data_IF_236848235581
#
_entry.id   IF_236848235581
#
_cell.length_a   1.000
_cell.length_b   1.000
_cell.length_c   1.000
_cell.angle_alpha   90.00
_cell.angle_beta   90.00
_cell.angle_gamma   90.00
#
_symmetry.space_group_name_H-M   'P 1'
#
loop_
_entity.id
_entity.type
_entity.pdbx_description
1 polymer ?
#
# COMPACT_ATOMS: atom_id res chain seq x y z
N UNK A 1 -33.69 16.90 -10.08
CA UNK A 1 -32.57 17.12 -9.64
C UNK A 1 -31.80 18.41 -9.05
N UNK A 2 -30.56 17.96 -8.19
CA UNK A 2 -30.42 19.47 -7.81
C UNK A 2 -29.10 20.21 -8.56
N UNK A 3 -28.48 21.22 -7.95
CA UNK A 3 -27.52 21.60 -8.85
C UNK A 3 -26.28 21.59 -8.09
N UNK A 4 -25.93 20.67 -7.21
CA UNK A 4 -24.98 20.47 -6.21
C UNK A 4 -24.69 18.34 -7.34
N UNK A 5 -25.99 18.03 -7.06
CA UNK A 5 -25.91 16.65 -7.49
C UNK A 5 -25.60 16.53 -9.42
N UNK A 6 -26.03 17.83 -9.94
CA UNK A 6 -25.14 18.21 -11.29
C UNK A 6 -23.83 18.17 -11.48
N UNK A 7 -23.20 19.06 -10.38
CA UNK A 7 -21.76 18.90 -10.53
C UNK A 7 -21.27 17.79 -10.26
N UNK A 8 -21.85 17.20 -9.05
CA UNK A 8 -20.77 15.92 -9.06
C UNK A 8 -21.22 14.73 -10.02
N UNK A 9 -22.07 14.62 -11.05
CA UNK A 9 -21.97 14.32 -12.16
C UNK A 9 -20.67 14.82 -12.85
N UNK A 10 -20.20 15.40 -13.29
CA UNK A 10 -19.07 16.35 -13.59
C UNK A 10 -17.59 15.94 -12.74
N UNK A 11 -17.76 15.03 -11.40
CA UNK A 11 -16.65 14.49 -11.32
C UNK A 11 -17.08 15.01 -9.17
N UNK A 12 -16.01 14.62 -8.87
CA UNK A 12 -15.69 15.05 -7.29
C UNK A 12 -15.75 16.46 -7.01
N UNK A 13 -15.91 16.92 -5.85
CA UNK A 13 -16.12 18.37 -5.06
C UNK A 13 -15.82 18.44 -3.53
N UNK A 14 -15.54 19.40 -3.66
CA UNK A 14 -15.06 19.97 -2.40
C UNK A 14 -16.30 21.14 -2.06
N UNK A 15 -16.31 21.41 -0.97
CA UNK A 15 -17.59 22.76 -0.55
C UNK A 15 -18.76 22.68 -0.44
N UNK A 16 -19.28 21.29 -1.11
CA UNK A 16 -20.99 21.16 -1.28
C UNK A 16 -21.00 20.54 0.13
N UNK A 17 -21.74 20.89 0.28
CA UNK A 17 -22.69 20.30 1.42
C UNK A 17 -23.68 18.74 1.50
N UNK A 18 -23.59 18.06 1.88
CA UNK A 18 -25.18 16.72 1.82
C UNK A 18 -26.00 17.44 1.83
N UNK A 19 -26.51 18.40 2.83
CA UNK A 19 -27.51 19.00 2.61
C UNK A 19 -28.05 19.89 1.87
N UNK A 20 -27.32 19.91 0.76
CA UNK A 20 -27.79 20.78 -0.49
C UNK A 20 -28.66 19.88 -1.64
N UNK A 21 -28.29 18.26 -1.13
CA UNK A 21 -28.45 17.00 -1.67
C UNK A 21 -30.51 16.69 -1.40
N UNK A 22 -31.01 16.46 -2.40
CA UNK A 22 -32.01 15.40 -1.69
C UNK A 22 -32.12 14.35 -1.68
N UNK A 23 -33.20 13.72 -0.71
CA UNK A 23 -32.90 12.43 -0.11
C UNK A 23 -32.32 11.32 -1.57
N UNK A 24 -32.78 11.04 -2.30
CA UNK A 24 -32.16 9.90 -3.46
C UNK A 24 -30.80 10.31 -3.57
N UNK A 25 -30.59 11.36 -4.00
CA UNK A 25 -29.25 11.99 -4.60
C UNK A 25 -28.33 12.12 -3.16
N UNK A 26 -28.50 11.92 -2.20
CA UNK A 26 -27.85 11.47 -0.88
C UNK A 26 -27.28 10.14 -0.68
N UNK A 27 -28.20 9.53 -0.76
CA UNK A 27 -28.00 7.78 -1.07
C UNK A 27 -26.86 7.06 -2.11
N UNK A 28 -26.75 7.62 -3.47
CA UNK A 28 -25.64 7.57 -4.40
C UNK A 28 -24.64 8.13 -4.19
N UNK A 29 -24.72 9.19 -3.23
CA UNK A 29 -23.44 10.61 -2.79
C UNK A 29 -22.25 9.73 -1.54
N UNK A 30 -21.41 9.69 -1.70
CA UNK A 30 -19.90 8.98 -0.53
C UNK A 30 -19.13 10.59 -0.54
N UNK A 31 -18.59 10.43 0.57
CA UNK A 31 -17.87 11.94 1.12
C UNK A 31 -16.34 10.83 1.84
N UNK A 32 -15.51 11.42 1.35
CA UNK A 32 -14.39 11.09 2.39
C UNK A 32 -13.79 12.39 3.50
N UNK A 33 -14.69 12.01 4.31
CA UNK A 33 -14.65 12.50 5.62
C UNK A 33 -14.01 12.39 6.65
N UNK A 34 -12.46 13.09 6.93
CA UNK A 34 -11.91 12.59 7.97
C UNK A 34 -11.75 13.37 9.62
N UNK A 35 -12.06 12.61 9.95
CA UNK A 35 -12.42 13.77 11.85
C UNK A 35 -11.00 13.10 12.74
N UNK A 36 -11.25 14.04 13.31
CA UNK A 36 -10.22 14.25 14.46
C UNK A 36 -10.25 13.27 15.21
N UNK A 37 -9.50 12.38 15.71
CA UNK A 37 -9.12 11.21 16.51
C UNK A 37 -9.21 11.48 17.66
N UNK A 38 -9.22 11.58 19.12
CA UNK A 38 -9.32 11.74 20.49
C UNK A 38 -7.46 10.76 20.65
N UNK A 39 -6.65 11.06 21.37
CA UNK A 39 -5.46 10.02 21.36
C UNK A 39 -4.40 10.07 20.41
N UNK A 40 -4.78 10.56 19.19
CA UNK A 40 -3.45 10.71 18.76
C UNK A 40 -2.84 11.80 18.70
N UNK A 41 -1.20 11.91 18.81
CA UNK A 41 -0.16 12.81 18.71
C UNK A 41 -1.24 13.79 18.06
N UNK A 42 -0.53 14.82 18.13
CA UNK A 42 -0.57 16.18 17.20
C UNK A 42 -0.20 16.11 15.98
N UNK A 43 0.62 15.49 15.53
CA UNK A 43 1.18 15.13 13.98
C UNK A 43 0.30 13.72 13.21
N UNK A 44 0.17 13.34 14.21
CA UNK A 44 -1.40 12.27 13.30
C UNK A 44 -2.16 12.77 13.77
N UNK A 45 -2.63 14.22 13.59
CA UNK A 45 -3.90 14.71 13.61
C UNK A 45 -3.62 16.25 13.48
N UNK A 46 -3.33 16.66 12.23
CA UNK A 46 -2.35 17.88 11.93
C UNK A 46 -3.50 18.97 11.67
N UNK A 47 -4.85 18.86 11.57
CA UNK A 47 -6.05 19.52 11.54
C UNK A 47 -7.13 18.97 10.81
N UNK A 48 -7.96 20.13 10.25
CA UNK A 48 -9.32 19.71 9.76
C UNK A 48 -8.85 19.37 8.34
N UNK A 49 -9.14 18.32 7.70
CA UNK A 49 -9.09 17.93 6.59
C UNK A 49 -10.68 18.54 5.66
N UNK A 50 -10.35 19.42 4.17
CA UNK A 50 -11.01 19.57 3.06
C UNK A 50 -11.82 18.18 3.25
N UNK A 51 -13.15 17.94 3.25
CA UNK A 51 -13.97 16.85 2.70
C UNK A 51 -14.46 17.02 1.10
N UNK A 52 -14.49 15.49 0.88
CA UNK A 52 -14.37 15.42 -0.87
C UNK A 52 -15.89 14.93 -0.97
N UNK A 53 -16.77 14.97 -1.48
CA UNK A 53 -18.13 14.49 -2.10
C UNK A 53 -17.95 13.71 -3.35
N UNK A 54 -18.17 12.79 -3.91
CA UNK A 54 -17.98 12.06 -5.15
C UNK A 54 -19.49 11.00 -5.40
N UNK A 55 -19.71 10.74 -6.39
CA UNK A 55 -20.53 9.37 -6.98
C UNK A 55 -19.92 8.13 -6.81
N UNK A 56 -20.55 7.32 -6.41
CA UNK A 56 -20.07 5.71 -6.62
C UNK A 56 -19.35 5.54 -7.84
N UNK A 57 -18.23 4.89 -8.02
CA UNK A 57 -17.20 4.66 -9.34
C UNK A 57 -16.31 6.23 -9.00
N UNK A 58 -16.63 6.94 -8.77
CA UNK A 58 -15.52 8.11 -8.78
C UNK A 58 -14.79 8.36 -7.58
N UNK A 59 -14.34 6.89 -7.04
CA UNK A 59 -13.42 6.85 -5.96
C UNK A 59 -11.91 6.90 -6.24
N UNK A 60 -11.11 7.25 -7.26
CA UNK A 60 -9.92 6.85 -7.86
C UNK A 60 -9.67 8.93 -8.19
N UNK A 61 -10.64 9.62 -9.00
CA UNK A 61 -10.61 10.72 -8.56
C UNK A 61 -11.04 11.57 -7.60
N UNK A 62 -11.81 10.77 -6.66
CA UNK A 62 -12.16 11.52 -5.20
C UNK A 62 -11.19 11.91 -4.49
N UNK A 63 -9.93 10.76 -4.46
CA UNK A 63 -8.92 10.48 -3.66
C UNK A 63 -7.66 11.32 -4.41
N UNK A 64 -7.51 11.12 -5.50
CA UNK A 64 -7.04 12.50 -6.26
C UNK A 64 -6.85 13.35 -5.79
N UNK A 65 -8.41 14.39 -5.99
CA UNK A 65 -8.64 15.34 -5.59
C UNK A 65 -8.47 15.65 -3.88
N UNK A 66 -8.88 14.83 -3.09
CA UNK A 66 -8.82 14.93 -1.96
C UNK A 66 -7.17 15.06 -1.64
N UNK A 67 -5.98 14.31 -1.89
CA UNK A 67 -4.89 14.18 -2.09
C UNK A 67 -4.31 15.82 -2.51
N UNK A 68 -5.10 16.29 -3.61
CA UNK A 68 -4.44 17.87 -4.44
C UNK A 68 -4.82 18.86 -2.60
N UNK A 69 -6.04 18.68 -2.86
CA UNK A 69 -6.50 19.92 -1.74
C UNK A 69 -6.18 19.72 -0.35
N UNK A 70 -5.38 18.77 0.11
CA UNK A 70 -5.31 18.71 1.74
C UNK A 70 -3.56 18.01 2.00
N UNK A 71 -2.71 18.29 0.84
CA UNK A 71 -1.32 18.38 0.65
C UNK A 71 -0.52 18.14 1.49
N UNK A 72 -0.64 19.66 1.81
CA UNK A 72 -0.01 20.10 3.03
C UNK A 72 -0.15 19.08 4.33
N UNK A 73 -1.25 18.99 5.01
CA UNK A 73 -2.04 18.08 5.65
C UNK A 73 -1.97 16.59 5.81
N UNK A 74 -1.54 16.04 4.37
CA UNK A 74 -1.44 14.85 4.31
C UNK A 74 0.13 14.40 4.36
N UNK A 75 1.11 15.59 4.38
CA UNK A 75 2.24 15.61 4.40
C UNK A 75 2.64 15.93 5.59
N UNK A 76 2.33 16.42 6.67
CA UNK A 76 2.56 16.78 8.03
C UNK A 76 1.69 15.29 8.36
N UNK A 77 1.29 14.25 8.45
CA UNK A 77 1.15 13.21 8.92
C UNK A 77 2.08 12.12 8.94
N UNK A 78 2.59 11.23 10.02
CA UNK A 78 3.67 10.75 10.35
C UNK A 78 3.19 9.01 9.85
N UNK A 79 3.27 8.50 8.90
CA UNK A 79 2.44 7.22 8.21
C UNK A 79 3.27 5.82 8.91
N UNK A 80 4.35 5.98 9.52
CA UNK A 80 4.91 5.08 10.32
C UNK A 80 4.10 4.79 11.43
N UNK A 81 3.31 5.36 12.19
CA UNK A 81 2.45 5.31 13.63
C UNK A 81 1.14 5.25 13.04
N UNK A 82 -0.13 5.02 13.59
CA UNK A 82 -1.47 5.01 13.65
C UNK A 82 -1.66 6.37 13.14
N UNK A 83 -2.53 6.45 12.52
CA UNK A 83 -2.45 7.87 11.97
C UNK A 83 -4.26 8.40 12.01
N UNK A 84 -4.65 9.54 11.43
CA UNK A 84 -6.12 10.03 11.56
C UNK A 84 -7.22 9.80 10.50
N UNK A 85 -5.75 9.19 9.41
CA UNK A 85 -6.57 9.19 8.10
C UNK A 85 -7.11 7.45 7.97
N UNK A 86 -6.20 6.85 8.17
CA UNK A 86 -5.79 5.46 8.90
C UNK A 86 -7.32 5.02 9.85
N UNK A 87 -7.70 6.00 10.84
CA UNK A 87 -8.91 5.53 11.97
C UNK A 87 -10.27 5.88 10.94
N UNK A 88 -9.97 7.31 10.09
CA UNK A 88 -11.67 7.83 9.64
C UNK A 88 -12.02 6.86 8.45
N UNK A 89 -11.21 6.90 7.55
CA UNK A 89 -11.14 6.11 6.10
C UNK A 89 -11.30 4.47 5.85
N UNK A 90 -12.43 3.58 5.70
CA UNK A 90 -11.97 2.31 5.10
C UNK A 90 -10.62 2.10 4.22
N UNK A 91 -10.27 1.21 4.32
CA UNK A 91 -8.40 0.72 3.82
C UNK A 91 -8.58 1.07 2.40
N UNK A 92 -9.48 0.91 1.87
CA UNK A 92 -9.70 0.89 0.31
C UNK A 92 -9.19 2.50 -0.14
N UNK A 93 -9.80 3.14 0.28
CA UNK A 93 -9.56 5.19 0.41
C UNK A 93 -8.52 5.40 0.74
N UNK A 94 -8.34 4.89 1.94
CA UNK A 94 -7.10 5.40 2.49
C UNK A 94 -5.70 4.85 2.02
N UNK A 95 -5.40 3.81 1.12
CA UNK A 95 -4.74 3.15 0.56
C UNK A 95 -4.64 4.07 -0.97
N UNK A 96 -6.09 4.39 -1.62
CA UNK A 96 -5.95 5.20 -2.90
C UNK A 96 -5.22 6.67 -2.45
N UNK A 97 -5.22 7.44 -1.71
CA UNK A 97 -4.94 8.81 -1.24
C UNK A 97 -3.62 8.79 -1.04
N UNK A 98 -2.90 7.59 -0.70
CA UNK A 98 -1.37 7.61 -0.29
C UNK A 98 -0.58 7.41 -1.66
N UNK A 99 -1.75 6.94 -2.69
CA UNK A 99 -1.40 6.86 -4.13
C UNK A 99 -0.87 7.91 -4.84
N UNK A 100 -2.38 8.43 -4.82
CA UNK A 100 -2.05 10.07 -5.32
C UNK A 100 -1.27 11.02 -4.49
N UNK A 101 -1.26 10.81 -3.48
CA UNK A 101 -0.21 11.82 -3.14
C UNK A 101 1.45 11.55 -3.43
N UNK A 102 1.62 10.45 -3.84
CA UNK A 102 3.26 9.59 -3.94
C UNK A 102 3.24 8.93 -2.62
N UNK A 103 2.86 9.37 -1.51
CA UNK A 103 3.74 8.67 -0.36
C UNK A 103 3.67 6.90 -0.22
N UNK A 104 3.21 5.98 -1.28
CA UNK A 104 3.55 4.86 -1.50
C UNK A 104 4.03 4.49 -3.35
N UNK A 105 4.33 3.33 -3.22
CA UNK A 105 4.80 3.12 -4.62
C UNK A 105 4.71 1.75 -4.82
N UNK A 106 3.80 1.33 -5.73
CA UNK A 106 2.99 -0.26 -5.91
C UNK A 106 3.82 -0.96 -6.76
N UNK A 107 3.89 -2.08 -7.11
CA UNK A 107 4.27 -2.41 -8.48
C UNK A 107 3.73 -4.27 -8.20
N UNK A 108 2.84 -4.54 -9.15
CA UNK A 108 2.34 -5.74 -8.84
C UNK A 108 2.92 -7.13 -9.74
N UNK A 109 3.39 -7.80 -9.32
CA UNK A 109 3.75 -8.65 -10.06
C UNK A 109 2.80 -9.91 -10.08
N UNK A 110 3.31 -11.39 -11.12
CA UNK A 110 2.10 -12.37 -10.85
C UNK A 110 1.78 -13.09 -9.67
N UNK A 111 2.77 -13.04 -8.75
CA UNK A 111 2.54 -13.78 -7.67
C UNK A 111 2.97 -12.82 -6.37
N UNK A 112 3.37 -11.47 -6.30
CA UNK A 112 3.93 -10.74 -5.28
C UNK A 112 3.77 -9.59 -5.56
N UNK A 113 2.90 -8.58 -4.65
CA UNK A 113 2.79 -7.14 -4.88
C UNK A 113 4.10 -6.47 -3.51
N UNK A 114 4.85 -5.62 -4.50
CA UNK A 114 5.76 -5.26 -4.15
C UNK A 114 4.90 -4.12 -3.19
N UNK A 115 5.43 -2.81 -2.71
CA UNK A 115 4.79 -1.52 -1.84
C UNK A 115 5.59 -1.09 -0.94
N UNK A 116 6.82 0.12 -1.72
CA UNK A 116 7.59 0.77 -1.06
C UNK A 116 6.69 1.99 0.08
N UNK A 117 7.14 2.19 0.96
CA UNK A 117 6.51 3.05 2.26
C UNK A 117 7.56 4.08 1.71
N UNK A 118 7.30 5.69 1.92
CA UNK A 118 8.04 6.66 1.93
C UNK A 118 9.28 6.87 3.46
N UNK A 119 9.15 6.05 4.39
CA UNK A 119 9.76 5.67 5.16
C UNK A 119 11.07 4.82 5.23
N UNK A 120 10.93 4.16 3.82
CA UNK A 120 11.81 3.60 3.37
C UNK A 120 11.31 1.69 3.74
N UNK A 121 10.09 1.66 4.59
CA UNK A 121 9.74 0.16 4.92
C UNK A 121 9.04 -0.28 3.44
N UNK A 122 9.44 -1.69 3.09
CA UNK A 122 8.48 -2.48 1.84
C UNK A 122 7.71 -3.23 2.87
N UNK A 123 7.05 -3.77 2.03
CA UNK A 123 5.99 -4.81 2.29
C UNK A 123 5.94 -5.70 0.94
N UNK A 124 6.30 -6.92 0.92
CA UNK A 124 5.96 -7.97 -0.15
C UNK A 124 5.09 -8.92 0.22
N UNK A 125 3.71 -8.78 -0.12
CA UNK A 125 2.69 -9.50 -0.42
C UNK A 125 2.12 -10.54 -0.97
N UNK A 126 1.74 -11.79 -0.87
CA UNK A 126 1.27 -12.44 -1.52
C UNK A 126 0.15 -11.94 -2.68
N UNK A 127 -0.12 -11.61 -4.08
CA UNK A 127 -0.72 -11.18 -5.04
C UNK A 127 -1.92 -11.56 -4.79
N UNK A 128 -2.80 -12.56 -4.32
CA UNK A 128 -3.94 -12.81 -4.03
C UNK A 128 -4.48 -12.30 -2.48
N UNK A 129 -3.63 -12.61 -1.60
CA UNK A 129 -3.91 -11.94 -0.18
C UNK A 129 -4.07 -10.35 -0.71
N UNK A 130 -3.20 -9.58 -1.75
CA UNK A 130 -2.89 -8.28 -1.47
C UNK A 130 -4.72 -8.15 -1.95
N UNK A 131 -4.98 -8.60 -3.12
CA UNK A 131 -6.80 -8.16 -3.65
C UNK A 131 -7.69 -8.82 -2.82
N UNK A 132 -7.47 -9.84 -2.23
CA UNK A 132 -8.82 -10.33 -1.47
C UNK A 132 -9.18 -10.14 -0.16
N UNK A 133 -7.96 -9.54 0.94
CA UNK A 133 -7.62 -9.43 2.42
C UNK A 133 -7.38 -8.36 2.67
N UNK A 134 -8.29 -6.71 2.13
CA UNK A 134 -7.45 -5.52 2.61
C UNK A 134 -7.66 -4.93 3.87
N UNK A 135 -7.96 -5.71 4.24
CA UNK A 135 -8.25 -5.87 5.78
C UNK A 135 -7.16 -6.17 6.74
N UNK A 136 -6.49 -6.96 5.58
CA UNK A 136 -5.54 -8.28 6.94
C UNK A 136 -4.21 -8.42 6.15
N UNK A 137 -4.04 -7.14 4.89
CA UNK A 137 -2.37 -7.47 4.08
C UNK A 137 -1.55 -7.36 4.59
N UNK A 138 -1.61 -6.36 5.64
CA UNK A 138 -0.20 -5.84 6.24
C UNK A 138 0.09 -6.63 8.03
N UNK A 139 0.38 -8.10 7.94
CA UNK A 139 0.52 -8.39 9.61
C UNK A 139 1.67 -9.19 9.01
N UNK A 140 2.52 -9.58 10.13
CA UNK A 140 3.87 -10.30 10.16
C UNK A 140 3.14 -11.30 10.79
N UNK A 141 2.06 -11.21 11.58
CA UNK A 141 1.60 -12.86 12.48
C UNK A 141 1.41 -14.27 11.85
N UNK A 142 0.90 -13.71 10.24
CA UNK A 142 0.58 -14.91 9.04
C UNK A 142 1.35 -14.70 7.76
N UNK A 143 1.71 -16.13 7.39
CA UNK A 143 1.41 -16.63 5.95
C UNK A 143 1.79 -15.09 5.16
N UNK A 144 2.24 -15.23 3.58
CA UNK A 144 1.79 -14.50 2.92
C UNK A 144 2.22 -12.93 3.07
N UNK A 145 2.77 -12.31 3.71
CA UNK A 145 3.15 -11.46 3.93
C UNK A 145 4.59 -10.58 4.32
N UNK A 146 5.66 -10.22 3.80
CA UNK A 146 6.77 -9.69 4.56
C UNK A 146 7.08 -8.24 4.68
N UNK A 147 7.54 -7.61 5.90
CA UNK A 147 7.91 -6.59 6.20
C UNK A 147 9.73 -6.48 6.21
N UNK A 148 10.01 -5.64 5.34
CA UNK A 148 11.34 -5.06 5.19
C UNK A 148 11.89 -4.09 5.43
N UNK A 149 12.24 -4.02 6.58
CA UNK A 149 12.62 -2.69 7.64
C UNK A 149 13.43 -1.35 6.39
N UNK A 150 13.45 -0.31 6.48
CA UNK A 150 14.04 0.53 5.88
C UNK A 150 15.57 0.54 5.59
N UNK A 151 16.50 -0.27 6.39
CA UNK A 151 17.97 -0.35 6.95
C UNK A 151 18.38 -2.07 5.92
N UNK A 152 17.30 -2.79 5.25
CA UNK A 152 17.57 -3.37 4.56
C UNK A 152 17.24 -3.26 2.94
N UNK A 153 18.76 -3.14 1.86
CA UNK A 153 18.18 -3.04 0.83
C UNK A 153 17.97 -4.49 -0.08
N UNK A 154 17.05 -5.04 -0.21
CA UNK A 154 16.49 -6.10 -0.66
C UNK A 154 17.60 -6.22 -2.23
N UNK A 155 18.27 -5.32 -3.08
CA UNK A 155 19.60 -5.74 -3.55
C UNK A 155 20.57 -6.41 -3.46
N UNK A 156 21.07 -5.54 -2.06
CA UNK A 156 22.05 -5.98 -1.74
C UNK A 156 22.07 -7.12 -0.70
N UNK A 157 20.72 -7.35 -0.13
CA UNK A 157 20.92 -8.87 0.28
C UNK A 157 21.10 -9.81 -0.57
N UNK A 158 20.36 -9.33 -1.98
CA UNK A 158 20.60 -10.30 -2.75
C UNK A 158 21.55 -10.40 -3.26
N UNK A 159 22.73 -9.69 -3.51
CA UNK A 159 24.01 -9.65 -3.92
C UNK A 159 25.11 -10.26 -2.96
N UNK A 160 24.84 -10.26 -1.63
CA UNK A 160 25.98 -10.33 -0.99
C UNK A 160 25.74 -12.12 -0.48
N UNK A 161 24.47 -12.79 -1.08
CA UNK A 161 24.66 -13.97 -0.89
C UNK A 161 24.95 -14.69 -2.02
N UNK A 162 24.49 -16.09 -1.09
CA UNK A 162 25.82 -17.41 -2.52
C UNK A 162 24.48 -17.48 -3.50
N UNK A 163 25.24 -18.30 -4.40
CA UNK A 163 24.50 -18.84 -5.55
C UNK A 163 23.15 -19.25 -5.09
N UNK A 164 22.91 -19.89 -3.97
CA UNK A 164 21.55 -20.73 -3.83
C UNK A 164 21.22 -19.44 -2.71
N UNK A 165 19.98 -19.30 -2.12
CA UNK A 165 19.70 -18.16 -1.59
C UNK A 165 18.36 -19.01 -1.28
N UNK A 166 18.43 -19.63 0.55
CA UNK A 166 17.30 -19.93 1.27
C UNK A 166 16.42 -19.09 2.15
N UNK A 167 15.34 -20.06 2.74
CA UNK A 167 14.70 -19.15 3.71
C UNK A 167 15.04 -18.79 4.59
N UNK A 168 15.83 -19.99 5.61
CA UNK A 168 16.98 -19.55 6.04
C UNK A 168 17.74 -18.52 6.46
N UNK A 169 18.34 -18.36 4.86
CA UNK A 169 19.33 -16.79 5.16
C UNK A 169 18.61 -16.04 4.94
N UNK A 170 17.62 -15.65 4.38
CA UNK A 170 16.55 -14.80 4.55
C UNK A 170 15.67 -14.19 6.61
N UNK A 171 15.87 -15.70 7.16
CA UNK A 171 15.16 -15.37 8.08
C UNK A 171 16.45 -14.89 9.25
N UNK A 172 17.88 -14.83 9.14
CA UNK A 172 18.38 -14.55 9.86
C UNK A 172 18.87 -12.75 9.82
N UNK A 173 18.26 -12.29 8.94
CA UNK A 173 17.82 -11.18 8.47
C UNK A 173 16.84 -10.23 9.33
N UNK A 174 16.47 -9.00 9.79
CA UNK A 174 15.84 -7.97 10.61
C UNK A 174 14.48 -7.96 9.94
N UNK A 175 14.16 -8.73 8.64
CA UNK A 175 12.83 -8.82 7.87
C UNK A 175 11.89 -9.94 8.88
N UNK A 176 10.68 -9.07 8.57
CA UNK A 176 9.45 -9.59 9.67
C UNK A 176 8.19 -9.78 9.00
N UNK A 177 7.54 -11.62 9.12
CA UNK A 177 7.05 -11.78 8.34
C UNK A 177 7.17 -13.38 7.73
N UNK A 178 6.39 -13.27 6.62
CA UNK A 178 6.85 -14.64 5.87
C UNK A 178 8.01 -14.17 4.85
N UNK A 179 8.84 -14.76 5.10
CA UNK A 179 10.13 -14.29 4.33
C UNK A 179 10.06 -14.96 2.81
N UNK A 180 9.36 -15.84 2.73
CA UNK A 180 8.98 -16.79 1.60
C UNK A 180 8.82 -15.96 0.07
N UNK A 181 7.58 -14.78 0.62
CA UNK A 181 7.64 -13.51 -0.25
C UNK A 181 8.90 -12.56 -0.70
N UNK A 182 9.82 -12.87 0.36
CA UNK A 182 10.93 -12.09 -0.37
C UNK A 182 11.86 -13.04 -1.71
N UNK A 183 12.23 -14.78 -1.47
CA UNK A 183 12.47 -15.06 -2.35
C UNK A 183 11.31 -15.09 -3.57
N UNK A 184 10.23 -15.01 -3.15
CA UNK A 184 9.25 -15.04 -4.62
C UNK A 184 9.20 -13.71 -5.56
N UNK A 185 9.60 -12.46 -4.58
CA UNK A 185 9.81 -11.29 -5.36
C UNK A 185 11.02 -11.58 -6.25
N UNK A 186 12.41 -12.01 -5.38
CA UNK A 186 13.48 -12.11 -6.03
C UNK A 186 13.36 -13.10 -7.77
N UNK A 187 12.17 -13.89 -7.58
CA UNK A 187 11.89 -14.68 -8.80
C UNK A 187 10.81 -13.90 -9.90
N UNK A 188 10.25 -12.94 -9.95
CA UNK A 188 9.27 -12.58 -10.32
C UNK A 188 9.37 -10.95 -10.85
N UNK A 189 10.44 -10.14 -9.36
CA UNK A 189 11.08 -9.04 -10.15
C UNK A 189 12.02 -8.41 -11.42
N UNK A 190 11.82 -8.14 -12.60
CA UNK A 190 13.12 -8.10 -13.28
C UNK A 190 14.31 -7.99 -13.13
N UNK A 191 14.85 -7.35 -11.88
CA UNK A 191 16.22 -7.39 -11.79
C UNK A 191 16.56 -8.14 -11.41
N UNK A 192 16.34 -9.40 -11.10
CA UNK A 192 17.08 -10.59 -10.46
C UNK A 192 16.91 -11.64 -11.18
N UNK A 193 18.19 -12.44 -11.06
CA UNK A 193 18.75 -13.39 -12.33
C UNK A 193 18.21 -14.55 -11.16
N UNK A 194 17.41 -15.44 -11.44
CA UNK A 194 16.77 -16.93 -10.33
C UNK A 194 16.23 -17.23 -10.69
N UNK A 195 16.10 -18.78 -10.21
CA UNK A 195 15.19 -19.68 -10.36
C UNK A 195 14.79 -20.34 -9.11
N UNK A 196 13.66 -21.01 -8.87
CA UNK A 196 13.16 -21.67 -7.90
C UNK A 196 14.64 -23.27 -7.84
N UNK A 197 14.25 -22.89 -6.45
CA UNK A 197 15.07 -24.70 -6.25
C UNK A 197 14.62 -25.00 -4.78
N UNK A 198 15.09 -26.04 -4.69
CA UNK A 198 15.11 -26.84 -3.26
C UNK A 198 16.52 -26.91 -2.21
N UNK A 199 16.92 -27.27 -1.47
CA UNK A 199 17.71 -27.89 -0.78
C UNK A 199 17.77 -29.38 -0.45
N UNK A 200 18.65 -29.66 -0.20
CA UNK A 200 18.74 -30.94 0.24
C UNK A 200 17.69 -31.62 1.30
N UNK A 201 17.47 -30.18 2.47
CA UNK A 201 16.43 -30.72 3.01
C UNK A 201 14.97 -30.46 2.74
N UNK A 202 15.10 -30.40 1.50
CA UNK A 202 13.54 -29.69 0.92
C UNK A 202 13.03 -28.14 1.29
N UNK A 203 14.37 -27.20 1.92
CA UNK A 203 13.86 -26.05 2.43
C UNK A 203 13.66 -25.19 0.61
N UNK A 204 12.61 -24.52 0.87
CA UNK A 204 12.31 -23.21 -0.54
C UNK A 204 13.53 -22.63 -0.73
N UNK A 205 14.26 -22.26 -1.40
CA UNK A 205 15.31 -21.87 -2.08
C UNK A 205 15.05 -21.44 -3.79
N UNK A 206 16.33 -20.08 -3.74
CA UNK A 206 16.50 -20.09 -5.25
C UNK A 206 17.67 -20.10 -5.80
N UNK A 207 18.02 -19.68 -6.93
CA UNK A 207 19.46 -20.38 -7.25
C UNK A 207 19.41 -18.97 -8.19
N UNK A 208 20.70 -18.17 -8.21
CA UNK A 208 20.90 -17.25 -8.85
C UNK A 208 21.68 -17.89 -10.34
N UNK A 209 21.56 -16.99 -11.58
CA UNK A 209 22.03 -17.70 -12.53
C UNK A 209 22.70 -16.55 -13.08
N UNK A 210 24.21 -17.46 -13.21
CA UNK A 210 24.86 -16.53 -13.66
C UNK A 210 24.54 -16.05 -15.13
N UNK A 211 25.10 -14.52 -15.85
CA UNK A 211 24.82 -14.57 -17.32
C UNK A 211 25.47 -15.76 -18.28
N UNK A 212 25.85 -16.20 -18.14
CA UNK A 212 26.48 -17.52 -19.13
C UNK A 212 25.44 -18.47 -19.62
N UNK A 213 24.86 -18.55 -19.43
CA UNK A 213 23.66 -19.50 -19.84
C UNK A 213 22.59 -18.95 -21.06
N UNK A 214 23.44 -18.00 -21.75
CA UNK A 214 23.07 -17.37 -23.27
C UNK A 214 23.84 -18.13 -24.13
N UNK A 215 23.42 -19.28 -24.41
CA UNK A 215 24.05 -19.99 -25.35
C UNK A 215 22.41 -20.59 -26.57
#
# INVERSE_FOLDING_TARGET
MTKAYEKLQNGPQTGIARSELNYEERANTRVIDVRGTTGLAQVNNPGKFTNVLYLEGNEEAAAELFADVNDDLIDAVDLSAKNVLQTSLPRPMYDRILDASGRRKIRKYSTVVFEGREDGTIWLIDRDRYETRVDRRYTTSETESARVPPEISLEELYEQQGSIITESDIRSTAITGDVRQVLDYYRVASGYHCRPTTTENNQLAIKKTHNEERL
#
